data_IF_626783994700
#
_entry.id   IF_626783994700
#
_cell.length_a   1.000
_cell.length_b   1.000
_cell.length_c   1.000
_cell.angle_alpha   90.00
_cell.angle_beta   90.00
_cell.angle_gamma   90.00
#
_symmetry.space_group_name_H-M   'P 1'
#
loop_
_entity.id
_entity.type
_entity.pdbx_description
1 polymer ?
#
# COMPACT_ATOMS: atom_id res chain seq x y z
N UNK A 1 24.43 -17.06 7.96
CA UNK A 1 23.16 -16.78 7.49
C UNK A 1 22.82 -18.40 7.32
N UNK A 2 23.34 -19.12 7.06
CA UNK A 2 23.46 -20.72 6.70
C UNK A 2 22.62 -21.50 8.08
N UNK A 3 23.10 -20.99 9.17
CA UNK A 3 23.10 -21.56 10.79
C UNK A 3 21.40 -20.68 10.41
N UNK A 4 21.07 -20.28 10.58
CA UNK A 4 19.83 -18.96 11.10
C UNK A 4 19.08 -19.68 10.39
N UNK A 5 19.23 -19.56 8.64
CA UNK A 5 18.22 -20.69 7.60
C UNK A 5 17.78 -21.84 8.39
N UNK A 6 18.49 -22.50 8.31
CA UNK A 6 18.69 -24.28 8.89
C UNK A 6 17.99 -24.10 10.09
N UNK A 7 18.17 -23.75 10.97
CA UNK A 7 17.51 -23.71 12.62
C UNK A 7 16.18 -22.74 12.37
N UNK A 8 16.11 -21.86 11.68
CA UNK A 8 14.68 -21.90 11.32
C UNK A 8 13.54 -21.28 10.53
N UNK A 9 14.13 -22.61 9.40
CA UNK A 9 13.19 -22.51 8.40
C UNK A 9 12.76 -21.38 7.40
N UNK A 10 13.07 -20.12 7.85
CA UNK A 10 12.51 -19.49 7.14
C UNK A 10 12.45 -18.71 5.82
N UNK A 11 11.83 -18.89 5.29
CA UNK A 11 11.91 -18.19 3.24
C UNK A 11 12.93 -16.96 2.99
N UNK A 12 13.00 -16.01 4.17
CA UNK A 12 13.69 -14.99 3.09
C UNK A 12 13.87 -14.23 4.77
N UNK A 13 14.55 -12.72 4.70
CA UNK A 13 15.32 -11.86 5.36
C UNK A 13 14.49 -10.42 5.18
N UNK A 14 14.49 -9.86 6.55
CA UNK A 14 14.26 -8.10 5.88
C UNK A 14 15.73 -7.84 7.09
N UNK A 15 16.68 -6.81 6.10
CA UNK A 15 17.85 -6.81 6.28
C UNK A 15 17.87 -5.13 6.84
N UNK A 16 18.26 -4.65 8.36
CA UNK A 16 17.85 -3.58 9.06
C UNK A 16 18.89 -2.61 8.35
N UNK A 17 19.13 -1.37 8.33
CA UNK A 17 20.20 -0.31 8.35
C UNK A 17 21.07 -0.14 6.95
N UNK A 18 20.83 -0.60 5.70
CA UNK A 18 21.63 -1.20 5.19
C UNK A 18 22.49 0.17 4.27
N UNK A 19 21.78 1.27 4.49
CA UNK A 19 22.29 2.43 4.13
C UNK A 19 24.00 2.75 5.09
N UNK A 20 23.84 2.00 6.07
CA UNK A 20 25.13 1.94 6.88
C UNK A 20 26.08 0.96 6.54
N UNK A 21 25.96 -0.02 5.82
CA UNK A 21 26.78 -1.20 5.44
C UNK A 21 27.54 -0.89 3.89
N UNK A 22 28.56 -2.06 4.58
CA UNK A 22 29.12 -1.73 2.96
C UNK A 22 28.54 -2.37 1.74
N UNK A 23 28.23 -1.64 0.64
CA UNK A 23 27.61 -2.07 -0.38
C UNK A 23 28.27 -3.59 -1.17
N UNK A 24 28.99 -3.63 -1.14
CA UNK A 24 30.19 -4.79 -1.76
C UNK A 24 29.77 -5.75 -0.67
N UNK A 25 30.42 -5.93 0.33
CA UNK A 25 29.43 -7.09 1.03
C UNK A 25 28.54 -7.14 1.78
N UNK A 26 27.60 -6.78 1.01
CA UNK A 26 26.20 -6.65 1.12
C UNK A 26 25.76 -7.42 -0.23
N UNK A 27 26.12 -7.23 -0.87
CA UNK A 27 26.28 -8.14 -2.76
C UNK A 27 26.55 -9.28 -2.47
N UNK A 28 27.98 -9.23 -2.10
CA UNK A 28 28.82 -10.22 -2.09
C UNK A 28 27.64 -11.39 -0.98
N UNK A 29 27.56 -11.11 0.34
CA UNK A 29 26.57 -11.60 1.13
C UNK A 29 24.91 -12.21 0.86
N UNK A 30 24.42 -11.35 0.39
CA UNK A 30 23.34 -11.67 -0.26
C UNK A 30 23.18 -12.89 -1.41
N UNK A 31 24.13 -12.50 -2.57
CA UNK A 31 24.70 -13.43 -3.55
C UNK A 31 24.69 -15.02 -2.75
N UNK A 32 25.81 -14.99 -1.85
CA UNK A 32 25.98 -16.22 -0.78
C UNK A 32 24.49 -16.81 -0.31
N UNK A 33 23.59 -16.18 -0.02
CA UNK A 33 22.51 -16.46 0.72
C UNK A 33 22.28 -17.07 -0.62
N UNK A 34 21.86 -17.12 -1.84
CA UNK A 34 20.89 -16.97 -3.09
C UNK A 34 21.47 -18.25 -3.72
N UNK A 35 23.06 -18.34 -3.93
CA UNK A 35 23.66 -19.85 -4.77
C UNK A 35 23.67 -20.74 -3.28
N UNK A 36 24.16 -20.48 -2.17
CA UNK A 36 24.57 -21.87 -1.52
C UNK A 36 23.53 -21.98 -0.32
N UNK A 37 22.71 -21.11 -0.14
CA UNK A 37 21.52 -21.07 1.26
C UNK A 37 20.72 -21.71 0.68
N UNK A 38 19.83 -20.83 -0.25
CA UNK A 38 18.39 -20.62 -0.48
C UNK A 38 17.98 -19.76 -2.14
N UNK A 39 18.15 -20.68 -2.96
CA UNK A 39 17.77 -19.48 -4.39
C UNK A 39 16.43 -19.23 -4.23
N UNK A 40 15.58 -19.42 -3.81
CA UNK A 40 14.21 -18.94 -3.19
C UNK A 40 14.23 -18.50 -2.34
N UNK A 41 15.25 -17.71 -1.85
CA UNK A 41 15.50 -16.84 -0.57
C UNK A 41 14.76 -15.38 -0.61
N UNK A 42 13.66 -14.91 0.00
CA UNK A 42 12.98 -12.97 -0.28
C UNK A 42 14.10 -12.86 0.12
N UNK A 43 14.65 -11.47 -0.07
CA UNK A 43 15.44 -10.06 0.87
C UNK A 43 14.86 -9.00 0.54
N UNK A 44 14.10 -8.29 1.50
CA UNK A 44 14.10 -6.94 1.50
C UNK A 44 14.82 -6.44 2.55
N UNK A 45 15.20 -5.25 2.27
CA UNK A 45 15.89 -4.05 2.83
C UNK A 45 15.44 -2.70 2.81
N UNK A 46 15.61 -2.47 4.71
CA UNK A 46 15.60 -0.67 4.79
C UNK A 46 16.82 -0.14 4.39
N UNK A 47 16.91 0.44 3.12
CA UNK A 47 17.48 1.86 2.92
C UNK A 47 16.78 2.94 3.11
N UNK A 48 16.78 3.39 4.19
CA UNK A 48 15.22 4.42 4.31
C UNK A 48 16.40 5.73 3.45
N UNK A 49 15.78 5.88 2.45
CA UNK A 49 15.35 7.71 1.75
C UNK A 49 14.53 7.80 1.23
N UNK A 50 13.84 9.20 1.48
CA UNK A 50 13.17 9.91 0.48
C UNK A 50 13.30 9.76 -0.48
N UNK A 51 13.85 9.35 -1.24
CA UNK A 51 14.26 9.60 -3.10
C UNK A 51 14.50 7.69 -3.45
N UNK A 52 13.40 7.84 -4.52
CA UNK A 52 13.35 6.50 -5.43
C UNK A 52 14.26 6.61 -6.15
N UNK A 53 15.36 7.67 -6.39
CA UNK A 53 16.48 7.61 -7.28
C UNK A 53 17.68 6.69 -6.51
N UNK A 54 17.64 7.33 -5.29
CA UNK A 54 18.57 6.74 -4.64
C UNK A 54 18.64 5.30 -3.74
N UNK A 55 16.74 5.16 -3.79
CA UNK A 55 16.66 3.94 -3.81
C UNK A 55 17.45 2.53 -4.67
N UNK A 56 16.78 3.20 -6.10
CA UNK A 56 17.13 2.78 -7.15
C UNK A 56 18.55 2.33 -7.58
N UNK A 57 19.32 3.41 -7.38
CA UNK A 57 21.00 3.20 -7.59
C UNK A 57 21.71 1.91 -6.66
N UNK A 58 20.81 1.76 -5.53
CA UNK A 58 21.01 0.77 -4.89
C UNK A 58 20.74 -0.96 -4.74
N UNK A 59 20.07 -0.65 -5.68
CA UNK A 59 19.01 -1.69 -6.25
C UNK A 59 20.17 -2.54 -7.05
N UNK A 60 19.95 -1.18 -8.33
CA UNK A 60 21.59 -1.70 -9.33
C UNK A 60 22.46 -2.38 -8.99
N UNK A 61 22.85 -1.30 -8.22
CA UNK A 61 24.64 -1.98 -7.29
C UNK A 61 24.09 -3.78 -6.60
N UNK A 62 22.95 -3.61 -6.19
CA UNK A 62 22.81 -5.57 -5.99
C UNK A 62 22.47 -6.48 -6.69
N UNK A 63 22.64 -5.96 -8.00
CA UNK A 63 22.05 -7.06 -9.08
C UNK A 63 20.61 -7.27 -8.87
N UNK A 64 19.58 -5.63 -8.74
CA UNK A 64 18.40 -6.50 -8.00
C UNK A 64 18.22 -7.48 -7.42
N UNK A 65 18.96 -8.29 -6.61
CA UNK A 65 18.90 -9.60 -5.54
C UNK A 65 18.12 -8.86 -4.60
N UNK A 66 17.27 -7.79 -4.02
CA UNK A 66 16.96 -7.04 -2.80
C UNK A 66 15.66 -6.35 -3.32
N UNK A 67 14.57 -6.36 -2.76
CA UNK A 67 13.43 -5.79 -2.71
C UNK A 67 13.66 -4.48 -1.55
N UNK A 68 13.49 -3.42 -1.34
CA UNK A 68 13.27 -2.01 -0.65
C UNK A 68 11.76 -1.43 -0.35
N UNK A 69 11.60 -1.47 0.85
CA UNK A 69 11.09 -0.51 1.62
C UNK A 69 10.51 1.21 0.83
N UNK A 70 9.44 1.38 0.27
CA UNK A 70 9.43 2.15 -0.59
C UNK A 70 8.78 3.44 0.84
N UNK A 71 9.97 3.80 1.22
CA UNK A 71 10.06 5.00 2.24
C UNK A 71 9.47 6.67 1.67
N UNK A 72 9.54 6.49 0.31
CA UNK A 72 9.03 7.73 -0.54
C UNK A 72 7.36 7.66 -0.43
N UNK A 73 7.04 6.21 -0.58
CA UNK A 73 5.71 6.39 -1.08
C UNK A 73 4.81 6.72 0.46
N UNK A 74 5.49 6.08 1.87
CA UNK A 74 5.19 6.45 3.16
C UNK A 74 4.99 7.79 3.54
N UNK A 75 6.12 8.50 3.02
CA UNK A 75 6.20 9.81 2.81
C UNK A 75 4.91 10.48 2.24
N UNK A 76 4.96 10.39 1.00
CA UNK A 76 3.60 10.47 0.34
C UNK A 76 2.27 10.53 1.05
N UNK A 77 1.96 9.55 1.84
CA UNK A 77 0.23 9.23 2.54
C UNK A 77 0.97 10.31 3.91
N UNK A 78 1.90 10.68 4.45
CA UNK A 78 2.29 11.17 5.45
C UNK A 78 1.80 13.14 5.29
N UNK A 79 2.44 13.00 4.45
CA UNK A 79 2.05 14.66 3.56
C UNK A 79 0.47 14.73 3.52
N UNK A 80 -0.03 14.01 2.74
CA UNK A 80 -1.25 13.82 2.17
C UNK A 80 -2.18 13.63 3.88
N UNK A 81 -1.81 12.91 4.27
CA UNK A 81 -2.65 13.36 5.67
C UNK A 81 -2.55 14.48 7.10
N UNK A 82 -1.47 15.03 6.24
CA UNK A 82 -1.13 16.54 6.70
C UNK A 82 -2.41 17.81 6.44
N UNK A 83 -1.90 17.37 4.99
CA UNK A 83 -2.32 18.61 4.36
C UNK A 83 -3.53 18.45 3.32
N UNK A 84 -4.40 17.26 3.94
CA UNK A 84 -5.72 16.75 3.54
C UNK A 84 -6.26 17.17 2.44
N UNK A 85 -7.36 18.09 1.94
CA UNK A 85 -7.89 18.54 0.62
C UNK A 85 -7.41 19.16 -0.15
N UNK A 86 -6.15 19.72 0.21
CA UNK A 86 -4.71 20.33 -0.55
C UNK A 86 -3.91 19.81 -0.89
N UNK A 87 -3.45 18.87 -0.90
CA UNK A 87 -2.79 17.83 -1.14
C UNK A 87 -3.18 16.89 -2.62
N UNK A 88 -2.57 17.19 -3.83
CA UNK A 88 -3.10 16.62 -5.18
C UNK A 88 -2.67 14.91 -5.21
N UNK A 89 -4.00 14.23 -5.14
CA UNK A 89 -4.17 12.69 -5.12
C UNK A 89 -3.53 12.44 -6.42
N UNK A 90 -3.76 13.05 -7.25
CA UNK A 90 -3.11 12.28 -9.09
C UNK A 90 -1.96 12.46 -8.81
N UNK A 91 -0.78 12.98 -7.60
CA UNK A 91 0.69 12.59 -7.55
C UNK A 91 0.90 11.58 -6.39
N UNK A 92 -0.09 11.03 -5.63
CA UNK A 92 0.57 10.17 -4.87
C UNK A 92 0.96 8.94 -4.64
N UNK A 93 1.33 8.88 -6.14
CA UNK A 93 2.84 7.15 -6.52
C UNK A 93 3.60 8.07 -7.33
N UNK A 94 3.73 9.93 -7.11
CA UNK A 94 4.85 10.09 -7.77
C UNK A 94 5.83 10.35 -7.31
N UNK A 95 6.89 10.03 -7.71
CA UNK A 95 8.42 9.81 -7.01
C UNK A 95 8.65 8.66 -6.17
N UNK A 96 7.69 7.70 -6.07
CA UNK A 96 7.45 6.36 -5.28
C UNK A 96 8.41 5.15 -5.75
N UNK A 97 9.22 4.24 -4.93
CA UNK A 97 9.66 2.98 -5.54
C UNK A 97 8.82 1.96 -6.34
N UNK A 98 7.35 2.21 -6.29
CA UNK A 98 6.56 1.58 -6.98
C UNK A 98 6.14 2.43 -8.00
N UNK A 99 6.36 3.68 -8.24
CA UNK A 99 5.83 4.05 -9.33
C UNK A 99 7.45 4.09 -10.36
N UNK A 100 8.25 3.64 -9.78
CA UNK A 100 9.91 3.53 -10.70
C UNK A 100 9.53 2.50 -10.87
N UNK A 101 10.05 1.74 -9.75
CA UNK A 101 10.65 0.14 -9.68
C UNK A 101 9.40 -0.79 -9.13
N UNK A 102 7.80 -1.37 -9.54
CA UNK A 102 7.19 -2.22 -8.75
C UNK A 102 7.76 -3.37 -8.28
N UNK A 103 8.13 -4.08 -9.26
CA UNK A 103 8.96 -5.28 -8.99
C UNK A 103 9.94 -5.37 -7.71
N UNK A 104 10.35 -4.02 -7.23
CA UNK A 104 11.45 -4.10 -6.29
C UNK A 104 11.01 -3.39 -5.19
N UNK A 105 9.78 -2.89 -5.01
CA UNK A 105 9.27 -2.09 -4.60
C UNK A 105 8.38 -3.00 -3.16
N UNK A 106 8.46 -2.80 -2.09
CA UNK A 106 7.25 -3.10 -0.75
C UNK A 106 6.86 -1.94 -0.15
N UNK A 107 5.30 -1.71 -0.59
CA UNK A 107 4.78 -0.29 -0.03
C UNK A 107 4.23 -0.52 1.58
N UNK A 108 4.34 0.46 1.94
CA UNK A 108 3.48 0.00 3.70
C UNK A 108 3.13 1.97 3.67
N UNK A 109 2.67 1.60 4.92
CA UNK A 109 1.86 2.66 5.56
C UNK A 109 2.30 3.21 7.09
N UNK A 110 2.76 1.94 7.50
CA UNK A 110 3.66 2.61 8.98
C UNK A 110 4.52 1.52 8.90
N UNK A 111 5.90 1.76 10.28
CA UNK A 111 6.28 0.64 10.83
C UNK A 111 6.66 1.05 12.14
N UNK A 112 7.54 0.62 12.83
CA UNK A 112 7.87 0.86 14.11
C UNK A 112 8.87 2.11 14.11
N UNK A 113 9.67 2.50 13.51
CA UNK A 113 10.15 3.75 13.11
C UNK A 113 9.56 5.02 12.87
N UNK A 114 8.19 5.21 12.22
CA UNK A 114 7.18 6.23 11.65
C UNK A 114 6.50 6.42 12.81
N UNK A 115 6.18 5.31 13.49
CA UNK A 115 4.93 5.54 14.80
C UNK A 115 5.82 6.58 15.58
N UNK A 116 4.76 6.96 16.38
CA UNK A 116 4.72 8.10 17.40
C UNK A 116 5.76 8.34 18.35
N UNK A 117 6.51 9.29 18.45
CA UNK A 117 7.87 9.48 19.38
C UNK A 117 8.88 8.73 19.29
N UNK A 118 9.21 7.99 17.61
CA UNK A 118 9.90 7.10 17.50
C UNK A 118 10.88 7.33 16.16
N UNK A 119 12.53 6.80 16.19
CA UNK A 119 13.05 7.87 15.46
C UNK A 119 13.48 8.67 14.43
N UNK A 120 12.02 7.80 13.29
CA UNK A 120 11.98 8.04 12.34
C UNK A 120 10.26 9.04 12.37
N UNK A 121 9.90 9.23 13.04
CA UNK A 121 8.66 9.60 13.53
C UNK A 121 7.86 10.39 12.04
N UNK A 122 6.86 10.15 11.30
CA UNK A 122 6.20 10.67 10.40
C UNK A 122 5.15 9.96 10.17
N UNK A 123 3.95 9.88 11.56
CA UNK A 123 2.77 9.32 11.47
C UNK A 123 1.99 9.65 10.79
N UNK A 124 1.64 8.77 9.63
CA UNK A 124 -0.10 8.86 8.61
C UNK A 124 -0.96 9.17 9.91
N UNK A 125 -1.57 10.41 9.87
CA UNK A 125 -2.60 10.79 10.44
C UNK A 125 -4.18 9.17 10.50
N UNK A 126 -4.71 8.99 11.40
CA UNK A 126 -5.78 7.55 11.35
C UNK A 126 -6.70 7.88 10.40
N UNK A 127 -7.39 9.22 10.50
CA UNK A 127 -8.17 9.65 9.23
C UNK A 127 -7.55 9.08 7.67
N UNK A 128 -6.11 9.12 7.92
CA UNK A 128 -6.08 8.82 6.18
C UNK A 128 -5.33 7.54 5.80
N UNK A 129 -5.05 7.03 7.07
CA UNK A 129 -4.38 5.41 6.96
C UNK A 129 -5.58 4.32 6.27
N UNK A 130 -6.95 4.72 6.31
CA UNK A 130 -7.95 3.93 5.31
C UNK A 130 -7.71 3.87 3.95
N UNK A 131 -7.29 5.32 3.51
CA UNK A 131 -7.41 5.08 2.22
C UNK A 131 -5.77 4.81 1.81
N UNK A 132 -4.58 5.13 2.36
CA UNK A 132 -3.15 5.30 1.99
C UNK A 132 -2.95 3.27 1.87
N UNK A 133 -4.11 2.57 2.68
CA UNK A 133 -3.88 1.05 2.85
C UNK A 133 -4.83 0.58 1.71
N UNK A 134 -5.79 1.19 1.15
CA UNK A 134 -6.29 0.76 -0.14
C UNK A 134 -5.60 0.59 -0.97
N UNK A 135 -4.71 2.06 -1.29
CA UNK A 135 -3.83 2.00 -2.67
C UNK A 135 -2.62 0.86 -2.65
N UNK A 136 -2.06 0.73 -1.46
CA UNK A 136 -1.38 -0.33 -1.28
C UNK A 136 -1.93 -1.90 -1.60
N UNK A 137 -2.88 -2.24 -1.15
CA UNK A 137 -3.60 -3.23 -0.99
C UNK A 137 -4.38 -3.40 -1.94
N UNK A 138 -4.99 -2.48 -3.02
CA UNK A 138 -5.73 -3.07 -3.70
C UNK A 138 -4.76 -2.15 -5.52
N UNK A 139 -4.18 -1.91 -5.12
CA UNK A 139 -3.29 -1.58 -6.57
C UNK A 139 -2.22 -3.08 -7.06
N UNK A 140 -2.10 -2.99 -8.21
CA UNK A 140 -1.81 -4.29 -9.11
C UNK A 140 -0.56 -4.31 -8.91
N UNK A 141 -0.20 -3.35 -9.03
CA UNK A 141 2.15 -3.25 -9.23
C UNK A 141 2.43 -3.58 -7.44
N UNK A 142 1.51 -3.28 -6.33
CA UNK A 142 2.14 -2.99 -5.17
C UNK A 142 2.38 -4.39 -4.16
N UNK A 143 3.13 -4.59 -3.72
CA UNK A 143 3.57 -5.56 -2.85
C UNK A 143 3.02 -4.77 -1.35
N UNK A 144 2.60 -4.93 -0.51
CA UNK A 144 2.27 -4.32 0.64
C UNK A 144 2.64 -5.26 1.97
N UNK A 145 3.17 -4.37 2.61
CA UNK A 145 3.38 -4.54 3.80
C UNK A 145 2.49 -4.02 5.12
N UNK A 146 1.42 -5.01 6.15
CA UNK A 146 0.58 -4.20 6.63
C UNK A 146 1.47 -3.97 7.79
N UNK A 147 1.52 -2.88 8.86
CA UNK A 147 1.88 -2.98 10.04
C UNK A 147 0.90 -3.47 10.91
N UNK A 148 1.65 -4.02 11.75
CA UNK A 148 0.91 -5.05 13.04
C UNK A 148 -0.04 -4.24 13.91
N UNK A 149 0.37 -3.01 14.52
CA UNK A 149 -0.21 -1.69 15.46
C UNK A 149 -1.52 -1.74 14.73
N UNK A 150 -1.61 -0.92 13.16
CA UNK A 150 -2.53 -0.80 12.79
C UNK A 150 -3.64 -1.60 12.52
N UNK A 151 -3.77 -3.49 12.30
CA UNK A 151 -4.52 -4.21 12.77
C UNK A 151 -4.76 -4.51 13.70
N UNK A 152 -3.68 -4.73 14.78
CA UNK A 152 -4.17 -5.45 15.97
C UNK A 152 -4.49 -4.27 17.39
N UNK A 153 -4.04 -2.65 16.83
CA UNK A 153 -4.04 -1.81 18.08
C UNK A 153 -2.75 -2.28 18.72
N UNK A 154 -2.00 -0.86 19.37
CA UNK A 154 -0.95 -0.97 20.23
C UNK A 154 -1.08 -0.19 21.22
N UNK A 155 -0.25 -0.29 22.67
CA UNK A 155 -0.30 0.26 23.46
C UNK A 155 1.29 0.50 23.92
N UNK A 156 1.86 1.82 23.85
CA UNK A 156 2.84 1.73 24.72
C UNK A 156 3.62 3.52 25.36
N UNK A 157 4.40 3.22 26.01
CA UNK A 157 4.84 4.83 27.25
C UNK A 157 6.22 5.28 26.29
N UNK A 158 6.63 6.19 26.11
CA UNK A 158 7.72 6.78 25.61
C UNK A 158 7.99 8.26 26.34
N UNK A 159 9.10 8.97 26.38
CA UNK A 159 9.24 9.79 27.40
C UNK A 159 9.86 11.11 26.29
N UNK A 160 9.47 12.34 26.15
CA UNK A 160 8.93 13.90 25.47
C UNK A 160 9.45 14.43 26.49
N UNK A 161 10.74 15.60 26.49
CA UNK A 161 11.01 17.06 27.31
C UNK A 161 10.65 16.22 28.48
N UNK A 162 11.39 15.08 28.86
CA UNK A 162 11.00 14.30 30.48
C UNK A 162 10.03 14.24 30.94
N UNK A 163 8.89 14.15 30.23
CA UNK A 163 7.34 13.84 30.38
C UNK A 163 7.17 12.68 29.80
N UNK A 164 6.76 11.81 30.89
CA UNK A 164 5.98 10.26 30.44
C UNK A 164 4.93 10.26 29.42
N UNK A 165 4.81 10.32 28.27
CA UNK A 165 3.62 9.91 27.33
C UNK A 165 2.67 8.32 26.94
N UNK A 166 1.94 8.19 27.44
CA UNK A 166 1.12 7.12 26.94
C UNK A 166 0.79 7.39 25.55
N UNK A 167 0.73 6.17 24.55
CA UNK A 167 0.49 6.41 23.04
C UNK A 167 -0.52 5.19 23.04
N UNK A 168 -1.19 5.60 22.69
CA UNK A 168 -2.96 4.31 22.00
C UNK A 168 -2.36 4.59 20.94
N UNK A 169 -2.57 3.21 19.69
CA UNK A 169 -3.00 3.15 18.69
C UNK A 169 -3.69 2.46 18.49
N UNK A 170 -4.58 3.24 17.64
CA UNK A 170 -6.49 2.51 17.18
C UNK A 170 -5.79 1.66 15.85
N UNK A 171 -6.70 0.87 16.20
CA UNK A 171 -7.02 -0.53 14.62
C UNK A 171 -7.33 0.41 13.95
N UNK A 172 -7.29 -0.14 12.45
CA UNK A 172 -7.68 0.36 11.41
C UNK A 172 -8.81 -0.08 11.41
N UNK A 173 -9.98 -0.18 11.28
CA UNK A 173 -11.22 -0.61 11.47
C UNK A 173 -11.51 -1.27 9.99
N UNK A 174 -11.09 -0.59 9.02
CA UNK A 174 -11.25 -1.46 7.80
C UNK A 174 -10.68 -2.51 6.99
N UNK A 175 -9.19 -2.36 7.67
CA UNK A 175 -8.34 -3.13 7.48
C UNK A 175 -8.33 -5.10 7.05
N UNK A 176 -9.24 -5.65 8.00
CA UNK A 176 -9.74 -6.53 7.70
C UNK A 176 -10.66 -6.94 6.25
N UNK A 177 -11.11 -6.07 6.05
CA UNK A 177 -12.18 -5.78 4.93
C UNK A 177 -11.22 -5.39 3.86
N UNK A 178 -10.09 -4.43 3.65
CA UNK A 178 -9.55 -4.22 2.47
C UNK A 178 -8.55 -5.67 2.39
N UNK A 179 -8.06 -6.37 3.71
CA UNK A 179 -7.06 -7.34 3.10
C UNK A 179 -8.44 -8.85 2.54
N UNK A 180 -9.39 -8.98 2.62
CA UNK A 180 -10.50 -9.22 1.78
C UNK A 180 -10.55 -9.05 0.67
N UNK A 181 -11.19 -7.55 0.74
CA UNK A 181 -11.28 -7.10 -0.88
C UNK A 181 -9.83 -7.56 -1.43
N UNK A 182 -8.30 -7.27 -1.13
CA UNK A 182 -6.93 -8.04 -2.07
C UNK A 182 -7.22 -9.27 -2.34
N UNK A 183 -7.75 -10.10 -1.23
CA UNK A 183 -7.47 -11.52 -1.79
C UNK A 183 -9.04 -11.96 -2.86
N UNK A 184 -9.63 -11.20 -2.90
CA UNK A 184 -11.17 -11.90 -3.46
C UNK A 184 -11.63 -10.82 -4.54
N UNK A 185 -11.28 -9.69 -5.00
CA UNK A 185 -11.30 -8.93 -6.15
C UNK A 185 -10.45 -7.69 -6.79
N UNK A 186 -8.93 -7.96 -6.53
CA UNK A 186 -8.21 -7.29 -6.81
C UNK A 186 -7.13 -7.79 -7.63
N UNK A 187 -7.95 -8.21 -8.99
CA UNK A 187 -7.08 -9.08 -9.80
C UNK A 187 -6.89 -8.76 -11.20
N UNK A 188 -6.38 -9.03 -12.18
CA UNK A 188 -6.34 -8.36 -13.51
C UNK A 188 -6.07 -7.13 -13.72
N UNK A 189 -5.74 -7.13 -14.93
CA UNK A 189 -5.27 -5.59 -15.52
C UNK A 189 -5.58 -4.32 -14.74
N UNK A 190 -5.00 -3.36 -14.55
CA UNK A 190 -5.91 -2.00 -13.74
C UNK A 190 -5.61 -0.89 -14.89
N UNK A 191 -6.96 -0.50 -14.78
CA UNK A 191 -7.29 1.03 -14.84
C UNK A 191 -7.17 2.11 -14.16
N UNK A 192 -6.23 3.61 -14.54
CA UNK A 192 -6.04 4.45 -13.63
C UNK A 192 -7.07 5.50 -13.82
N UNK A 193 -7.84 5.97 -12.81
CA UNK A 193 -8.66 7.66 -13.40
C UNK A 193 -8.01 8.45 -12.08
N UNK A 194 -6.92 9.22 -11.74
CA UNK A 194 -6.54 9.74 -11.33
C UNK A 194 -6.29 11.13 -11.98
N UNK A 195 -7.21 12.06 -12.10
CA UNK A 195 -7.64 12.90 -13.24
C UNK A 195 -8.56 14.13 -12.44
N UNK A 196 -8.68 13.93 -11.09
CA UNK A 196 -9.23 14.63 -10.06
C UNK A 196 -8.15 15.04 -8.98
N UNK A 197 -7.73 16.10 -8.35
CA UNK A 197 -6.74 16.49 -6.92
C UNK A 197 -7.58 15.91 -6.07
N UNK A 198 -8.59 15.51 -5.86
CA UNK A 198 -9.25 14.94 -4.65
C UNK A 198 -10.30 13.33 -4.42
N UNK A 199 -10.45 13.51 -5.48
CA UNK A 199 -10.83 12.12 -5.80
C UNK A 199 -10.45 11.05 -7.08
N UNK A 200 -9.87 10.40 -6.61
CA UNK A 200 -9.12 8.99 -7.53
C UNK A 200 -10.00 8.00 -7.49
N UNK A 201 -9.99 7.12 -8.76
CA UNK A 201 -10.26 5.90 -8.50
C UNK A 201 -9.12 5.06 -9.59
N UNK A 202 -9.35 3.12 -9.19
CA UNK A 202 -8.74 2.70 -10.48
C UNK A 202 -9.86 1.58 -10.44
N UNK A 203 -9.74 0.69 -11.44
CA UNK A 203 -10.95 -0.54 -12.07
C UNK A 203 -9.44 -1.76 -12.15
N UNK A 204 -10.01 -2.73 -11.48
CA UNK A 204 -9.63 -3.80 -11.58
C UNK A 204 -9.90 -4.86 -12.23
N UNK A 205 -9.40 -5.17 -13.71
CA UNK A 205 -10.76 -6.17 -14.61
C UNK A 205 -11.14 -7.32 -14.04
N UNK A 206 -10.49 -7.89 -13.17
CA UNK A 206 -10.86 -9.48 -13.21
C UNK A 206 -9.77 -10.29 -13.85
N UNK A 207 -10.22 -11.47 -13.86
CA UNK A 207 -9.37 -12.64 -14.21
C UNK A 207 -10.41 -13.95 -14.68
N UNK A 208 -10.15 -14.99 -15.19
CA UNK A 208 -10.89 -16.00 -15.25
C UNK A 208 -12.11 -16.57 -14.23
N UNK A 209 -11.42 -16.25 -12.86
CA UNK A 209 -11.63 -16.78 -11.59
C UNK A 209 -12.37 -15.25 -11.12
N UNK A 210 -12.14 -13.99 -11.02
CA UNK A 210 -12.29 -13.25 -10.48
C UNK A 210 -12.99 -11.83 -11.51
N UNK A 211 -14.52 -11.32 -10.94
CA UNK A 211 -15.26 -9.79 -11.32
C UNK A 211 -14.06 -8.72 -11.43
N UNK A 212 -14.79 -7.84 -12.45
CA UNK A 212 -14.78 -6.26 -11.84
C UNK A 212 -14.52 -5.78 -10.74
N UNK A 213 -13.72 -5.29 -10.24
CA UNK A 213 -13.61 -4.76 -9.06
C UNK A 213 -13.27 -3.07 -8.87
N UNK A 214 -14.04 -1.84 -8.55
CA UNK A 214 -14.10 -0.16 -8.87
C UNK A 214 -12.90 0.06 -7.55
N UNK A 215 -12.55 0.65 -7.03
CA UNK A 215 -11.92 1.38 -6.04
C UNK A 215 -11.63 2.87 -6.13
N UNK A 216 -12.61 3.52 -5.42
CA UNK A 216 -12.88 4.97 -5.30
C UNK A 216 -12.37 5.51 -3.65
N UNK A 217 -11.45 6.60 -4.17
CA UNK A 217 -11.09 7.57 -2.94
C UNK A 217 -11.23 8.61 -3.07
N UNK A 218 -11.81 9.71 -1.77
CA UNK A 218 -11.85 11.26 -1.75
C UNK A 218 -10.74 11.26 -0.51
N UNK A 219 -9.77 12.64 -0.76
CA UNK A 219 -9.28 12.92 0.75
C UNK A 219 -10.28 14.53 0.94
N UNK A 220 -11.59 14.45 0.33
CA UNK A 220 -12.07 15.83 0.70
C UNK A 220 -13.69 15.49 0.89
N UNK A 221 -14.44 16.03 -0.13
CA UNK A 221 -15.71 16.14 0.21
C UNK A 221 -16.32 14.59 -0.76
N UNK A 222 -17.52 14.14 -0.21
CA UNK A 222 -17.98 13.03 -1.03
C UNK A 222 -17.66 13.50 -3.05
N UNK A 223 -17.20 12.18 -3.61
CA UNK A 223 -17.47 12.38 -4.43
C UNK A 223 -17.44 11.08 -5.33
N UNK A 224 -17.26 11.20 -6.60
CA UNK A 224 -17.94 10.34 -8.08
C UNK A 224 -17.21 10.13 -8.78
N UNK A 225 -17.14 9.08 -9.72
CA UNK A 225 -16.49 8.92 -10.64
C UNK A 225 -17.23 8.16 -11.93
N UNK A 226 -17.26 8.65 -13.36
CA UNK A 226 -18.41 7.91 -14.16
C UNK A 226 -16.82 7.05 -14.80
N UNK A 227 -17.42 5.88 -14.93
CA UNK A 227 -16.06 4.85 -15.20
C UNK A 227 -16.57 3.88 -15.97
N UNK A 228 -15.64 3.52 -16.98
CA UNK A 228 -16.31 2.58 -18.75
C UNK A 228 -15.65 0.86 -17.42
N UNK A 229 -16.42 -0.24 -16.95
CA UNK A 229 -16.23 -1.19 -16.48
C UNK A 229 -15.96 -2.24 -17.63
N UNK A 230 -16.55 -2.08 -18.51
CA UNK A 230 -16.80 -3.22 -19.55
C UNK A 230 -18.19 -3.64 -20.20
N UNK A 231 -18.23 -3.40 -21.66
CA UNK A 231 -19.98 -4.20 -22.24
C UNK A 231 -20.50 -5.09 -21.17
N UNK A 232 -19.53 -6.44 -21.16
CA UNK A 232 -19.83 -7.69 -20.49
C UNK A 232 -20.54 -7.35 -19.00
N UNK A 233 -19.89 -5.96 -18.96
CA UNK A 233 -21.11 -5.44 -17.52
C UNK A 233 -22.25 -4.90 -17.34
N UNK A 234 -22.21 -4.53 -18.74
CA UNK A 234 -23.91 -3.91 -19.30
C UNK A 234 -24.96 -4.43 -18.36
N UNK A 235 -25.50 -3.23 -17.42
CA UNK A 235 -27.06 -3.61 -16.67
C UNK A 235 -26.38 -4.32 -15.44
N UNK A 236 -25.27 -4.81 -14.78
CA UNK A 236 -24.61 -5.12 -13.88
C UNK A 236 -24.53 -4.66 -12.67
N UNK A 237 -25.43 -4.97 -11.61
CA UNK A 237 -25.23 -4.25 -10.24
C UNK A 237 -24.24 -3.74 -9.60
N UNK A 238 -23.91 -2.96 -8.66
CA UNK A 238 -22.68 -2.87 -7.29
C UNK A 238 -23.29 -2.46 -6.38
N UNK A 239 -22.31 -3.24 -5.41
CA UNK A 239 -22.23 -2.53 -3.90
C UNK A 239 -20.81 -2.33 -3.48
N UNK A 240 -20.78 -1.32 -2.53
CA UNK A 240 -19.85 -0.98 -1.57
C UNK A 240 -19.54 -2.14 -0.73
N UNK A 241 -18.56 -3.13 -0.74
CA UNK A 241 -18.16 -4.40 -0.40
C UNK A 241 -17.48 -3.45 1.38
N UNK A 242 -16.92 -2.51 1.62
CA UNK A 242 -16.60 -1.99 2.67
C UNK A 242 -17.91 -1.74 3.41
N UNK A 243 -18.89 -1.67 3.03
CA UNK A 243 -20.46 -1.15 3.67
C UNK A 243 -20.66 -0.11 4.45
N UNK A 244 -19.54 1.16 3.81
CA UNK A 244 -19.95 2.13 4.01
C UNK A 244 -20.76 3.16 3.27
N UNK A 245 -21.33 2.50 2.18
CA UNK A 245 -22.20 2.88 1.55
C UNK A 245 -23.41 2.11 1.18
N UNK A 246 -24.89 2.70 1.37
CA UNK A 246 -25.95 1.60 1.27
C UNK A 246 -26.11 1.62 -0.19
N UNK A 247 -26.15 2.99 -0.98
CA UNK A 247 -26.53 2.99 -2.20
C UNK A 247 -25.95 1.93 -3.25
N UNK A 248 -26.53 0.99 -4.44
CA UNK A 248 -26.05 0.58 -5.24
C UNK A 248 -26.04 1.23 -6.57
N UNK A 249 -25.26 0.59 -7.36
CA UNK A 249 -24.72 1.49 -8.86
C UNK A 249 -24.71 0.57 -9.87
N UNK A 250 -26.05 0.82 -10.75
CA UNK A 250 -25.97 0.27 -12.01
C UNK A 250 -25.34 0.79 -13.06
N UNK A 251 -24.73 -0.37 -13.78
CA UNK A 251 -24.39 -0.04 -15.26
C UNK A 251 -25.34 0.13 -16.27
N UNK A 252 -24.78 1.13 -16.96
CA UNK A 252 -25.58 1.29 -18.27
C UNK A 252 -25.23 0.14 -19.44
N UNK A 253 -25.99 0.58 -20.34
CA UNK A 253 -26.26 -0.57 -21.59
C UNK A 253 -24.24 -0.72 -22.24
N UNK A 254 -23.91 0.07 -22.36
CA UNK A 254 -22.50 0.03 -22.63
C UNK A 254 -21.71 -0.42 -21.26
N UNK A 255 -21.98 -0.58 -20.36
CA UNK A 255 -21.26 -1.10 -19.04
C UNK A 255 -20.12 0.04 -18.16
N UNK A 256 -21.03 1.24 -18.53
CA UNK A 256 -20.58 2.38 -17.70
C UNK A 256 -21.48 2.78 -16.26
N UNK A 257 -21.21 2.87 -15.37
CA UNK A 257 -21.43 3.82 -14.24
C UNK A 257 -20.96 4.58 -13.38
N UNK A 258 -21.61 5.45 -12.65
CA UNK A 258 -20.97 6.42 -11.78
C UNK A 258 -21.07 5.82 -10.24
N UNK A 259 -19.72 5.32 -10.07
CA UNK A 259 -19.26 5.12 -8.38
C UNK A 259 -18.77 6.04 -7.92
N UNK A 260 -19.53 6.30 -6.08
CA UNK A 260 -19.61 7.23 -5.59
C UNK A 260 -18.51 6.79 -4.28
N UNK A 261 -17.97 7.91 -3.42
CA UNK A 261 -17.38 7.59 -1.91
C UNK A 261 -17.87 8.77 -1.15
N UNK A 262 -17.66 8.29 0.23
CA UNK A 262 -17.89 9.22 1.08
C UNK A 262 -16.86 10.57 1.06
N UNK A 263 -17.05 11.45 1.59
CA UNK A 263 -15.83 12.46 2.26
C UNK A 263 -14.87 11.76 2.90
N UNK A 264 -13.96 11.80 2.57
CA UNK A 264 -12.49 11.71 3.64
C UNK A 264 -12.96 10.32 3.70
N UNK A 265 -12.68 9.32 2.86
CA UNK A 265 -13.23 7.89 2.45
C UNK A 265 -12.88 7.07 2.24
N UNK A 266 -12.77 5.89 1.21
CA UNK A 266 -12.71 4.71 0.17
C UNK A 266 -14.10 4.12 0.52
N UNK A 267 -14.58 3.52 -0.96
CA UNK A 267 -15.36 2.34 -1.14
C UNK A 267 -14.73 1.44 -2.45
N UNK A 268 -14.94 0.40 -2.17
CA UNK A 268 -15.22 -0.56 -3.05
C UNK A 268 -16.16 -1.43 -3.58
N UNK A 269 -16.11 -1.10 -4.86
CA UNK A 269 -17.61 -1.30 -5.79
C UNK A 269 -17.07 -2.76 -6.58
N UNK A 270 -17.93 -3.66 -6.12
CA UNK A 270 -17.81 -5.34 -6.61
C UNK A 270 -19.11 -5.50 -7.08
N UNK A 271 -19.52 -6.48 -7.87
CA UNK A 271 -20.78 -6.79 -8.32
C UNK A 271 -21.81 -7.51 -7.09
N UNK A 272 -23.03 -7.43 -6.77
CA UNK A 272 -23.84 -7.38 -5.75
C UNK A 272 -24.06 -9.19 -5.78
N UNK A 273 -23.63 -9.63 -6.40
CA UNK A 273 -23.82 -11.09 -6.29
C UNK A 273 -22.42 -11.54 -5.68
N UNK A 274 -21.28 -11.03 -6.01
CA UNK A 274 -19.74 -11.62 -5.39
C UNK A 274 -20.14 -11.71 -3.89
#
# INVERSE_FOLDING_TARGET
MRWYSETTQVDGFRLDALKHFSSDFLKEWITYIKTEVDPGCYILGEFWKDDAEKIGIFSDKMDELISCFDAPLHYNFFRASEEGSDYDLRRILTGSLLEKRPLYSVSFVENHDTQQLQALESTVKDWFKPLAYAIILLSEEAYPCVFYPDLFGAEYTDIKDGEEINIVMPKVEILPALLKARHQFAYGEQIRYFDHPNCIAWVRKGDEDHSVCVTIISNSEEGSKEIEIGKEYAYAVFKDFLGYRNDEVTADGNGKAVFRVNARSVSVWVRSDA
#
